data_IF_461586165160
#
_entry.id   IF_461586165160
#
_cell.length_a   1.000
_cell.length_b   1.000
_cell.length_c   1.000
_cell.angle_alpha   90.00
_cell.angle_beta   90.00
_cell.angle_gamma   90.00
#
_symmetry.space_group_name_H-M   'P 1'
#
loop_
_entity.id
_entity.type
_entity.pdbx_description
1 polymer ?
#
# COMPACT_ATOMS: atom_id res chain seq x y z
N UNK A 1 9.66 -27.55 16.18
CA UNK A 1 9.73 -26.24 16.49
C UNK A 1 10.50 -25.43 15.41
N UNK A 2 9.53 -24.97 14.32
CA UNK A 2 10.10 -24.32 13.28
C UNK A 2 9.65 -22.59 13.87
N UNK A 3 10.66 -22.01 14.79
CA UNK A 3 10.58 -20.58 14.88
C UNK A 3 11.16 -19.96 13.53
N UNK A 4 10.93 -19.24 12.68
CA UNK A 4 11.31 -17.97 12.21
C UNK A 4 10.21 -17.76 11.04
N UNK A 5 9.17 -17.26 11.45
CA UNK A 5 8.32 -16.13 10.54
C UNK A 5 8.45 -14.56 11.15
N UNK A 6 9.50 -14.31 10.18
CA UNK A 6 9.89 -12.93 10.11
C UNK A 6 8.36 -12.48 8.91
N UNK A 7 7.34 -12.18 10.36
CA UNK A 7 6.26 -11.79 9.08
C UNK A 7 6.48 -9.88 8.88
N UNK A 8 6.93 -10.12 7.71
CA UNK A 8 7.29 -8.41 7.33
C UNK A 8 5.95 -7.34 6.90
N UNK A 9 6.04 -6.45 7.17
CA UNK A 9 4.78 -5.10 7.43
C UNK A 9 4.02 -5.15 6.10
N UNK A 10 2.86 -5.50 6.37
CA UNK A 10 1.43 -5.32 5.42
C UNK A 10 2.13 -3.86 4.46
N UNK A 11 2.09 -3.78 3.53
CA UNK A 11 2.64 -2.39 2.63
C UNK A 11 0.81 -2.33 2.13
N UNK A 12 0.72 -1.04 1.99
CA UNK A 12 -0.51 -0.41 1.62
C UNK A 12 -0.13 0.50 0.55
N UNK A 13 -0.30 1.18 -0.81
CA UNK A 13 -0.50 1.68 -1.89
C UNK A 13 -1.54 2.85 -1.85
N UNK A 14 -1.61 4.17 -1.81
CA UNK A 14 -2.78 5.02 -2.59
C UNK A 14 -2.32 5.69 -3.39
N UNK A 15 -2.82 6.18 -4.48
CA UNK A 15 -2.47 7.49 -5.11
C UNK A 15 -2.34 8.82 -4.41
N UNK A 16 -3.38 8.89 -3.07
CA UNK A 16 -2.91 10.03 -2.30
C UNK A 16 -3.36 9.72 -0.81
N UNK A 17 -3.63 10.32 0.10
CA UNK A 17 -4.04 10.48 1.49
C UNK A 17 -5.36 9.79 1.46
N UNK A 18 -6.21 9.56 0.59
CA UNK A 18 -7.46 8.66 0.75
C UNK A 18 -7.65 7.24 1.36
N UNK A 19 -6.10 6.43 1.13
CA UNK A 19 -6.08 4.94 1.45
C UNK A 19 -5.72 4.84 3.25
N UNK A 20 -5.44 6.30 4.12
CA UNK A 20 -4.84 6.49 5.02
C UNK A 20 -6.33 5.69 6.02
N UNK A 21 -7.36 6.27 5.40
CA UNK A 21 -9.10 5.18 5.86
C UNK A 21 -8.82 3.91 5.94
N UNK A 22 -8.06 3.13 4.78
CA UNK A 22 -8.24 1.49 4.90
C UNK A 22 -7.07 1.25 6.15
N UNK A 23 -5.56 2.01 6.24
CA UNK A 23 -4.52 1.59 6.95
C UNK A 23 -5.27 2.11 8.72
N UNK A 24 -5.96 3.13 8.72
CA UNK A 24 -6.75 3.51 10.13
C UNK A 24 -7.05 1.63 10.79
N UNK A 25 -8.02 1.62 9.26
CA UNK A 25 -9.15 0.04 10.07
C UNK A 25 -8.26 -0.96 9.88
N UNK A 26 -7.12 -1.17 9.46
CA UNK A 26 -6.37 -1.86 9.06
C UNK A 26 -5.91 -2.15 10.71
N UNK A 27 -4.81 -1.23 11.23
CA UNK A 27 -4.82 -0.70 12.39
C UNK A 27 -5.31 -1.34 13.48
N UNK A 28 -6.17 -0.52 12.93
CA UNK A 28 -7.22 -1.49 14.89
C UNK A 28 -7.86 -3.10 14.56
N UNK A 29 -7.75 -3.30 13.30
CA UNK A 29 -8.35 -4.76 13.33
C UNK A 29 -6.80 -5.49 13.82
N UNK A 30 -6.00 -5.22 13.36
CA UNK A 30 -4.74 -6.24 13.32
C UNK A 30 -3.22 -4.81 14.06
N UNK A 31 -3.59 -4.69 15.61
CA UNK A 31 -3.45 -3.94 15.94
C UNK A 31 -1.67 -3.74 16.53
N UNK A 32 -1.16 -5.68 16.20
CA UNK A 32 0.01 -6.40 16.27
C UNK A 32 0.79 -6.35 15.08
N UNK A 33 0.11 -5.93 13.82
CA UNK A 33 0.88 -6.39 12.62
C UNK A 33 1.60 -4.47 12.31
N UNK A 34 2.93 -4.49 11.74
CA UNK A 34 3.49 -3.08 11.52
C UNK A 34 2.96 -2.86 9.53
N UNK A 35 2.70 -2.01 9.45
CA UNK A 35 2.23 -1.26 8.70
C UNK A 35 3.25 0.30 7.38
N UNK A 36 3.09 -0.29 6.35
CA UNK A 36 4.00 0.37 5.48
C UNK A 36 2.86 1.60 4.50
N UNK A 37 2.85 2.28 4.59
CA UNK A 37 1.99 3.60 3.62
C UNK A 37 3.08 3.87 2.54
N UNK A 38 2.19 3.73 1.49
CA UNK A 38 3.38 3.83 0.49
C UNK A 38 2.33 5.23 -0.53
N UNK A 39 2.20 6.61 -0.50
CA UNK A 39 1.02 7.70 -1.85
C UNK A 39 1.96 7.90 -2.65
N UNK A 40 1.63 7.51 -3.85
CA UNK A 40 1.94 7.84 -4.83
C UNK A 40 1.45 9.33 -5.70
N UNK A 41 1.72 10.40 -4.59
CA UNK A 41 1.17 11.61 -4.87
C UNK A 41 2.06 12.06 -5.71
N UNK A 42 3.01 11.52 -6.83
CA UNK A 42 3.96 11.56 -7.99
C UNK A 42 2.61 12.37 -9.48
N UNK A 43 1.84 11.03 -9.16
CA UNK A 43 1.26 10.54 -10.55
C UNK A 43 -0.74 10.78 -10.03
N UNK A 44 -1.14 11.74 -9.21
CA UNK A 44 -1.69 12.01 -8.97
C UNK A 44 -2.64 12.77 -10.06
N UNK A 45 -3.92 13.27 -9.81
CA UNK A 45 -4.87 11.98 -9.68
C UNK A 45 -4.97 10.81 -10.67
N UNK A 46 -4.83 9.65 -10.06
CA UNK A 46 -5.09 8.22 -11.41
C UNK A 46 -6.31 8.89 -11.86
N UNK A 47 -7.53 9.10 -11.57
CA UNK A 47 -8.50 9.10 -12.59
C UNK A 47 -8.78 9.81 -13.63
N UNK A 48 -7.68 10.69 -13.68
CA UNK A 48 -7.45 11.11 -15.23
C UNK A 48 -6.21 10.21 -15.97
N UNK A 49 -6.07 9.41 -15.40
CA UNK A 49 -4.34 7.96 -15.92
C UNK A 49 -5.21 7.21 -16.71
N UNK A 50 -4.41 6.38 -17.93
CA UNK A 50 -5.20 5.73 -18.59
C UNK A 50 -5.25 4.31 -17.98
N UNK A 51 -6.05 3.39 -18.32
CA UNK A 51 -5.80 2.11 -17.40
C UNK A 51 -3.98 1.40 -17.91
N UNK A 52 -3.37 1.66 -18.81
CA UNK A 52 -2.52 1.42 -19.06
C UNK A 52 -1.41 1.88 -17.65
N UNK A 53 -1.22 3.47 -17.55
CA UNK A 53 -0.43 3.49 -16.81
C UNK A 53 -0.89 3.28 -15.50
N UNK A 54 -2.01 3.21 -14.96
CA UNK A 54 -2.29 3.11 -13.94
C UNK A 54 -1.60 1.59 -13.20
N UNK A 55 -2.05 0.60 -14.25
CA UNK A 55 -1.64 -0.80 -14.05
C UNK A 55 -0.20 -0.61 -14.10
N UNK A 56 1.09 -0.47 -14.59
CA UNK A 56 1.58 0.05 -14.62
C UNK A 56 2.83 1.06 -13.28
N UNK A 57 1.92 1.68 -12.60
CA UNK A 57 2.36 2.11 -11.60
C UNK A 57 1.95 1.60 -10.18
N UNK A 58 0.98 1.08 -10.43
CA UNK A 58 0.45 -0.08 -9.40
C UNK A 58 1.66 -1.16 -9.29
N UNK A 59 1.70 -2.03 -10.27
CA UNK A 59 3.21 -3.21 -10.07
C UNK A 59 4.15 -2.17 -9.84
N UNK A 60 4.81 -1.21 -10.54
CA UNK A 60 6.12 -0.67 -9.87
C UNK A 60 6.17 -0.37 -8.74
N UNK A 61 5.01 0.19 -7.64
CA UNK A 61 4.79 0.27 -6.52
C UNK A 61 4.78 -0.93 -5.64
N UNK A 62 4.00 -2.15 -6.37
CA UNK A 62 3.91 -3.62 -5.36
C UNK A 62 5.41 -4.49 -5.91
N UNK A 63 5.83 -3.90 -6.41
CA UNK A 63 7.62 -4.38 -6.86
C UNK A 63 8.48 -3.31 -5.89
N UNK A 64 8.20 -2.69 -5.30
CA UNK A 64 8.92 -1.58 -4.33
C UNK A 64 8.68 -2.15 -2.77
N UNK A 65 7.55 -2.40 -2.20
CA UNK A 65 7.40 -2.71 -1.04
C UNK A 65 7.61 -4.08 -0.72
#
# INVERSE_FOLDING_TARGET
MKGSEENGPIGIFDSGVGGLTVAHALHTLLPNEQLVYFGDTAHLPYGDKSRESIVQYSLGIADFL
#
